data_IF_342883118007
#
_entry.id   IF_342883118007
#
_cell.length_a   1.000
_cell.length_b   1.000
_cell.length_c   1.000
_cell.angle_alpha   90.00
_cell.angle_beta   90.00
_cell.angle_gamma   90.00
#
_symmetry.space_group_name_H-M   'P 1'
#
loop_
_entity.id
_entity.type
_entity.pdbx_description
1 polymer ?
#
# COMPACT_ATOMS: atom_id res chain seq x y z
N UNK A 1 -18.80 -13.18 -11.47
CA UNK A 1 -19.11 -11.74 -11.13
C UNK A 1 -18.00 -11.56 -10.30
N UNK A 2 -17.51 -12.95 -9.20
CA UNK A 2 -15.98 -12.29 -8.57
C UNK A 2 -15.10 -11.92 -9.44
N UNK A 3 -14.93 -11.73 -10.47
CA UNK A 3 -13.66 -11.45 -11.67
C UNK A 3 -13.49 -10.49 -11.36
N UNK A 4 -14.12 -8.86 -10.95
CA UNK A 4 -13.85 -8.09 -10.70
C UNK A 4 -13.13 -7.30 -9.65
N UNK A 5 -12.88 -8.31 -8.50
CA UNK A 5 -11.84 -7.93 -7.47
C UNK A 5 -10.52 -7.90 -7.99
N UNK A 6 -10.24 -6.61 -6.86
CA UNK A 6 -8.86 -6.59 -7.13
C UNK A 6 -7.72 -8.18 -6.48
N UNK A 7 -6.66 -8.27 -7.36
CA UNK A 7 -5.51 -9.29 -7.58
C UNK A 7 -4.36 -8.27 -7.44
N UNK A 8 -3.57 -8.74 -6.68
CA UNK A 8 -2.00 -8.20 -6.41
C UNK A 8 -1.54 -8.41 -5.58
N UNK A 9 -0.65 -9.48 -5.28
CA UNK A 9 0.77 -9.07 -5.08
C UNK A 9 1.62 -9.26 -5.44
N UNK A 10 2.82 -8.67 -5.21
CA UNK A 10 3.98 -8.21 -5.94
C UNK A 10 5.02 -9.44 -6.45
N UNK A 11 4.86 -10.41 -5.19
CA UNK A 11 5.85 -11.03 -5.45
C UNK A 11 4.67 -13.06 -6.05
N UNK A 12 3.81 -12.78 -5.80
CA UNK A 12 2.88 -14.31 -5.96
C UNK A 12 2.65 -13.63 -7.81
N UNK A 13 2.44 -12.74 -8.08
CA UNK A 13 1.94 -12.13 -9.73
C UNK A 13 3.40 -12.81 -10.49
N UNK A 14 4.20 -11.69 -10.16
CA UNK A 14 5.72 -11.74 -10.26
C UNK A 14 6.24 -13.42 -10.55
N UNK A 15 5.90 -14.69 -10.35
CA UNK A 15 6.45 -15.69 -9.89
C UNK A 15 5.36 -16.31 -10.74
N UNK A 16 4.02 -16.34 -10.84
CA UNK A 16 3.16 -17.02 -11.57
C UNK A 16 2.76 -17.08 -13.17
N UNK A 17 2.49 -15.07 -12.99
CA UNK A 17 2.26 -15.44 -14.59
C UNK A 17 3.40 -14.57 -15.64
N UNK A 18 4.38 -14.48 -15.08
CA UNK A 18 5.56 -14.44 -16.07
C UNK A 18 6.57 -15.46 -15.79
N UNK A 19 6.54 -15.89 -17.30
CA UNK A 19 7.97 -16.78 -17.66
C UNK A 19 9.40 -16.55 -16.22
N UNK A 20 9.86 -15.63 -16.67
CA UNK A 20 10.78 -15.16 -16.24
C UNK A 20 10.48 -13.80 -14.82
N UNK A 21 11.87 -13.63 -13.57
CA UNK A 21 11.53 -12.97 -12.66
C UNK A 21 11.45 -11.78 -13.83
N UNK A 22 10.50 -10.80 -12.87
CA UNK A 22 10.60 -8.65 -13.58
C UNK A 22 11.85 -8.70 -12.82
N UNK A 23 12.59 -7.84 -13.57
CA UNK A 23 13.85 -7.04 -12.68
C UNK A 23 13.43 -6.10 -11.89
N UNK A 24 13.51 -5.47 -10.61
CA UNK A 24 13.68 -4.77 -9.89
C UNK A 24 14.07 -3.40 -10.64
N UNK A 25 12.61 -2.26 -10.00
CA UNK A 25 13.14 -1.08 -10.60
C UNK A 25 14.48 -0.32 -10.55
N UNK A 26 15.21 -0.75 -9.33
CA UNK A 26 16.80 -0.56 -9.90
C UNK A 26 17.82 -1.03 -11.10
N UNK A 27 17.33 -2.53 -10.98
CA UNK A 27 18.10 -2.79 -12.42
C UNK A 27 17.55 -2.40 -13.43
N UNK A 28 16.05 -2.49 -13.69
CA UNK A 28 15.49 -1.30 -15.13
C UNK A 28 16.41 -0.21 -15.21
N UNK A 29 16.26 0.69 -13.85
CA UNK A 29 16.78 2.10 -13.52
C UNK A 29 18.35 2.10 -14.25
N UNK A 30 19.26 1.06 -13.87
CA UNK A 30 20.68 1.08 -13.85
C UNK A 30 21.10 0.40 -15.86
N UNK A 31 20.42 -0.14 -16.42
CA UNK A 31 19.98 -0.58 -17.60
C UNK A 31 18.98 0.17 -18.65
N UNK A 32 18.54 1.01 -18.25
CA UNK A 32 17.52 2.22 -19.52
C UNK A 32 17.53 3.41 -18.66
N UNK A 33 18.03 4.00 -17.47
CA UNK A 33 17.32 5.72 -16.65
C UNK A 33 16.02 5.48 -16.27
N UNK A 34 15.74 6.68 -15.73
CA UNK A 34 14.13 6.90 -15.57
C UNK A 34 13.38 5.91 -17.27
N UNK A 35 13.27 6.93 -18.31
CA UNK A 35 12.89 6.20 -19.31
C UNK A 35 12.69 5.14 -19.84
N UNK A 36 13.47 4.20 -20.01
CA UNK A 36 13.94 2.42 -19.93
C UNK A 36 12.97 2.30 -18.92
N UNK A 37 12.71 2.17 -17.93
CA UNK A 37 12.20 2.01 -16.26
C UNK A 37 10.65 2.27 -16.60
N UNK A 38 10.16 3.34 -16.81
CA UNK A 38 8.85 3.96 -17.40
C UNK A 38 8.40 3.10 -18.69
N UNK A 39 8.81 2.86 -20.03
CA UNK A 39 8.65 2.30 -21.02
C UNK A 39 8.41 0.92 -20.57
N UNK A 40 9.42 0.07 -19.52
CA UNK A 40 9.32 -1.19 -19.00
C UNK A 40 7.97 -1.49 -18.04
N UNK A 41 7.62 -0.23 -17.51
CA UNK A 41 6.50 0.01 -16.29
C UNK A 41 5.16 -0.76 -16.84
N UNK A 42 5.16 0.42 -18.51
CA UNK A 42 3.83 0.12 -19.17
C UNK A 42 4.08 -1.08 -19.99
N UNK A 43 4.52 -1.89 -20.56
CA UNK A 43 4.61 -2.66 -20.98
C UNK A 43 4.29 -4.44 -20.09
N UNK A 44 4.81 -3.98 -18.70
CA UNK A 44 4.56 -4.90 -17.72
C UNK A 44 3.12 -5.09 -17.37
N UNK A 45 2.35 -3.39 -17.08
CA UNK A 45 0.91 -3.43 -16.77
C UNK A 45 0.26 -3.50 -17.83
N UNK A 46 0.50 -3.67 -19.34
CA UNK A 46 -0.54 -4.01 -20.21
C UNK A 46 -0.39 -5.21 -20.32
N UNK A 47 1.05 -6.27 -19.53
CA UNK A 47 0.35 -7.53 -19.61
C UNK A 47 -0.58 -7.91 -18.58
N UNK A 48 -0.01 -7.20 -17.06
CA UNK A 48 -1.23 -7.65 -16.11
C UNK A 48 -2.70 -7.46 -16.41
N UNK A 49 -3.02 -5.95 -17.20
CA UNK A 49 -4.27 -6.06 -17.49
C UNK A 49 -4.63 -6.61 -18.79
N UNK A 50 -4.07 -7.56 -19.37
CA UNK A 50 -4.52 -8.49 -20.51
C UNK A 50 -4.98 -9.97 -19.62
N UNK A 51 -3.95 -10.42 -18.30
CA UNK A 51 -4.56 -10.96 -17.24
C UNK A 51 -5.97 -10.96 -16.63
N UNK A 52 -6.71 -9.70 -16.56
CA UNK A 52 -7.68 -8.92 -15.76
C UNK A 52 -7.03 -8.40 -14.22
N UNK A 53 -6.06 -8.27 -14.63
CA UNK A 53 -5.37 -7.40 -13.12
C UNK A 53 -5.67 -6.15 -13.40
N UNK A 54 -6.00 -5.31 -12.67
CA UNK A 54 -6.74 -3.87 -12.09
C UNK A 54 -5.91 -3.19 -11.60
N UNK A 55 -5.43 -3.78 -10.51
CA UNK A 55 -5.05 -2.85 -9.66
C UNK A 55 -3.05 -3.63 -9.07
N UNK A 56 -2.40 -3.10 -9.32
CA UNK A 56 -0.67 -3.49 -8.70
C UNK A 56 -0.31 -2.94 -7.81
N UNK A 57 0.17 -3.94 -6.58
CA UNK A 57 0.62 -3.23 -5.49
C UNK A 57 2.32 -3.05 -5.44
N UNK A 58 1.77 -1.90 -6.61
CA UNK A 58 3.47 -1.15 -6.58
C UNK A 58 2.93 0.51 -7.13
N UNK A 59 3.81 1.33 -7.33
CA UNK A 59 5.37 1.37 -6.67
C UNK A 59 5.59 1.13 -5.28
N UNK A 60 7.25 0.74 -5.03
CA UNK A 60 7.66 1.24 -3.67
C UNK A 60 7.90 2.50 -3.54
N UNK A 61 7.17 2.83 -2.81
CA UNK A 61 7.87 4.57 -2.13
C UNK A 61 9.16 4.07 -1.47
N UNK A 62 9.50 3.25 -0.40
CA UNK A 62 10.23 3.10 0.81
C UNK A 62 11.47 3.22 0.53
N UNK A 63 12.46 4.38 1.34
CA UNK A 63 13.50 5.18 0.99
C UNK A 63 14.58 3.93 0.96
N UNK A 64 15.35 3.39 0.64
CA UNK A 64 16.48 2.58 1.11
C UNK A 64 17.54 2.48 0.65
N UNK A 65 18.94 3.45 0.98
CA UNK A 65 20.46 3.54 0.21
C UNK A 65 21.03 2.38 0.60
N UNK A 66 20.96 1.86 1.78
CA UNK A 66 21.63 0.80 2.16
C UNK A 66 21.53 -0.62 1.63
N UNK A 67 22.41 -1.36 1.36
CA UNK A 67 21.85 -2.77 0.77
C UNK A 67 21.63 -4.12 1.91
N UNK A 68 22.02 -3.51 2.72
CA UNK A 68 21.56 -4.39 3.81
C UNK A 68 20.39 -4.07 4.70
N UNK A 69 19.57 -3.07 4.53
CA UNK A 69 18.41 -3.06 4.64
C UNK A 69 17.75 -4.17 4.19
N UNK A 70 16.31 -4.63 4.61
CA UNK A 70 15.48 -5.59 4.33
C UNK A 70 14.70 -5.05 3.59
N UNK A 71 14.00 -3.87 3.18
CA UNK A 71 13.59 -3.34 1.90
C UNK A 71 14.11 -2.90 0.89
N UNK A 72 15.24 -2.81 0.91
CA UNK A 72 16.29 -1.98 -0.22
C UNK A 72 16.11 -2.77 -1.22
N UNK A 73 16.18 -4.33 -1.27
CA UNK A 73 16.26 -5.23 -2.77
C UNK A 73 14.69 -4.59 -3.28
N UNK A 74 13.75 -4.63 -2.79
CA UNK A 74 12.24 -3.67 -2.82
C UNK A 74 12.24 -2.58 -3.36
N UNK A 75 13.29 -1.31 -2.65
CA UNK A 75 12.55 -0.41 -3.40
C UNK A 75 13.30 0.27 -4.32
N UNK A 76 13.54 1.67 -4.93
CA UNK A 76 14.24 2.30 -5.83
C UNK A 76 15.87 2.25 -5.86
N UNK A 77 15.97 2.18 -4.15
CA UNK A 77 17.49 2.00 -3.87
C UNK A 77 18.35 3.00 -3.64
N UNK A 78 17.77 4.20 -4.18
CA UNK A 78 17.40 5.85 -4.04
C UNK A 78 17.22 6.55 -2.86
N UNK A 79 17.78 8.10 -2.79
CA UNK A 79 17.61 8.97 -1.99
C UNK A 79 16.14 9.34 -1.75
N UNK A 80 15.36 10.32 -0.89
CA UNK A 80 14.28 10.54 -0.75
C UNK A 80 13.71 11.28 -2.36
N UNK A 81 14.62 12.14 -2.42
CA UNK A 81 14.37 13.10 -3.99
C UNK A 81 14.04 12.24 -4.79
N UNK A 82 15.31 11.69 -4.97
CA UNK A 82 15.40 10.38 -6.64
C UNK A 82 14.05 9.37 -6.27
N UNK A 83 13.63 9.34 -5.38
CA UNK A 83 12.38 8.08 -5.25
C UNK A 83 11.60 8.56 -5.11
N UNK A 84 11.38 9.81 -4.94
CA UNK A 84 9.88 11.05 -5.12
C UNK A 84 10.14 11.33 -6.33
N UNK A 85 10.90 12.05 -7.34
CA UNK A 85 11.24 11.93 -8.76
C UNK A 85 10.91 10.78 -9.94
N UNK A 86 11.21 9.03 -9.18
CA UNK A 86 10.79 8.23 -10.08
C UNK A 86 9.34 8.24 -10.04
N UNK A 87 8.22 8.23 -8.85
CA UNK A 87 7.46 7.95 -7.95
C UNK A 87 6.07 8.83 -9.02
N UNK A 88 6.51 10.01 -8.71
CA UNK A 88 6.29 11.19 -9.19
C UNK A 88 5.97 11.03 -10.87
N UNK A 89 6.77 10.46 -11.43
CA UNK A 89 6.74 9.82 -13.10
C UNK A 89 6.35 8.35 -13.78
N UNK A 90 6.28 7.68 -12.30
CA UNK A 90 5.73 5.88 -12.85
C UNK A 90 4.34 6.03 -12.81
N UNK A 91 3.82 7.06 -11.74
CA UNK A 91 2.33 7.11 -11.27
C UNK A 91 1.54 7.33 -12.11
N UNK A 92 1.80 8.13 -13.52
CA UNK A 92 0.74 8.50 -14.83
C UNK A 92 0.89 7.45 -15.71
N UNK A 93 2.03 6.21 -15.63
CA UNK A 93 2.20 5.20 -16.55
C UNK A 93 1.36 4.12 -16.03
N UNK A 94 0.77 4.45 -14.65
CA UNK A 94 0.10 3.05 -14.29
C UNK A 94 -1.65 3.33 -14.89
N UNK A 95 -1.56 4.88 -14.59
CA UNK A 95 -3.16 5.78 -15.04
C UNK A 95 -3.34 5.01 -16.73
N UNK A 96 -1.92 5.76 -17.08
CA UNK A 96 -1.92 5.23 -18.63
C UNK A 96 -2.12 3.61 -19.49
N UNK A 97 -1.89 3.12 -18.61
CA UNK A 97 -1.83 1.36 -18.41
C UNK A 97 -3.30 0.99 -18.69
N UNK A 98 -4.16 1.78 -17.47
CA UNK A 98 -5.24 1.54 -17.19
C UNK A 98 -5.45 0.07 -16.10
N UNK A 99 -4.20 0.18 -15.21
CA UNK A 99 -4.16 -0.56 -13.75
C UNK A 99 -3.41 0.58 -12.98
N UNK A 100 -4.54 0.55 -11.98
CA UNK A 100 -3.88 1.44 -10.98
C UNK A 100 -2.57 0.54 -10.03
N UNK A 101 -1.90 2.06 -9.75
CA UNK A 101 -0.88 1.82 -8.74
C UNK A 101 -1.39 1.78 -7.01
N UNK A 102 -0.53 1.21 -6.18
CA UNK A 102 -0.56 1.01 -4.61
C UNK A 102 0.81 1.58 -4.21
N UNK A 103 1.00 2.94 -3.60
CA UNK A 103 1.81 3.47 -2.85
C UNK A 103 1.97 2.70 -1.90
N UNK A 104 3.24 2.29 -1.45
CA UNK A 104 3.71 1.56 -0.15
C UNK A 104 4.90 1.37 0.25
N UNK A 105 5.45 1.35 1.44
CA UNK A 105 4.50 0.55 2.70
C UNK A 105 4.59 2.12 3.47
N UNK A 106 3.19 2.89 3.28
CA UNK A 106 3.16 4.15 4.34
C UNK A 106 3.19 3.66 5.84
N UNK A 107 4.09 4.14 6.87
CA UNK A 107 4.67 5.96 6.41
C UNK A 107 6.19 5.42 5.85
N UNK A 108 6.83 4.39 5.69
CA UNK A 108 7.65 3.77 5.40
C UNK A 108 8.38 2.89 5.88
N UNK A 109 9.04 1.78 5.58
CA UNK A 109 10.08 0.87 6.32
C UNK A 109 11.31 1.52 6.75
N UNK A 110 12.12 2.59 6.25
CA UNK A 110 13.27 2.45 6.67
C UNK A 110 14.57 1.53 6.46
N UNK A 111 14.87 1.40 7.97
CA UNK A 111 16.28 0.41 8.07
C UNK A 111 15.29 -0.32 9.44
N UNK A 112 13.78 -0.84 9.15
CA UNK A 112 13.06 -1.32 10.12
C UNK A 112 13.40 -2.89 9.82
N UNK A 113 13.38 -3.75 10.81
CA UNK A 113 12.84 -5.20 10.48
C UNK A 113 11.67 -6.09 9.78
N UNK A 114 11.42 -6.47 8.84
CA UNK A 114 10.75 -7.55 8.56
C UNK A 114 9.61 -7.74 8.88
N UNK A 115 8.33 -6.80 9.13
CA UNK A 115 6.70 -7.66 9.53
C UNK A 115 6.25 -8.88 9.76
N UNK A 116 6.75 -9.70 8.17
CA UNK A 116 6.53 -10.44 8.00
C UNK A 116 7.06 -11.93 9.33
N UNK A 117 7.90 -11.36 9.93
CA UNK A 117 8.48 -12.04 11.07
C UNK A 117 8.36 -11.66 12.29
N UNK A 118 8.00 -10.49 12.76
CA UNK A 118 7.12 -10.14 14.20
C UNK A 118 7.03 -8.39 13.99
N UNK A 119 6.73 -7.71 15.35
CA UNK A 119 6.49 -6.88 15.16
C UNK A 119 7.96 -5.40 15.08
N UNK A 120 7.82 -4.53 14.15
CA UNK A 120 9.09 -4.34 13.33
C UNK A 120 8.18 -2.52 14.32
N UNK A 121 9.37 -1.88 14.79
CA UNK A 121 9.24 -0.64 16.04
C UNK A 121 10.20 0.34 15.06
N UNK A 122 9.20 1.48 14.80
CA UNK A 122 10.47 2.15 14.60
C UNK A 122 10.47 3.68 15.49
N UNK A 123 11.71 3.81 16.26
CA UNK A 123 11.97 4.45 17.16
C UNK A 123 12.51 5.78 16.47
N UNK A 124 12.37 6.23 14.67
CA UNK A 124 13.13 7.74 13.99
C UNK A 124 12.05 8.47 14.87
N UNK A 125 12.75 9.82 14.88
CA UNK A 125 11.65 11.38 15.01
C UNK A 125 11.15 11.51 14.10
N UNK A 126 10.11 12.05 13.78
CA UNK A 126 9.03 12.42 13.16
C UNK A 126 9.60 13.41 11.78
N UNK A 127 10.79 13.98 12.20
CA UNK A 127 11.04 14.82 11.25
C UNK A 127 12.21 14.47 10.13
N UNK A 128 12.21 12.80 10.43
CA UNK A 128 13.29 11.90 9.56
C UNK A 128 11.94 11.40 8.59
N UNK A 129 10.75 10.86 9.14
CA UNK A 129 9.42 10.70 8.20
C UNK A 129 9.98 11.87 7.01
N UNK A 130 9.38 13.08 7.44
CA UNK A 130 8.68 14.43 7.13
C UNK A 130 10.09 14.92 6.50
N UNK A 131 11.53 14.81 6.18
CA UNK A 131 12.26 14.96 5.57
C UNK A 131 12.79 13.31 4.31
N UNK A 132 12.14 12.46 4.14
CA UNK A 132 12.93 11.35 3.84
C UNK A 132 11.72 10.31 3.37
N UNK A 133 11.15 9.90 4.29
CA UNK A 133 9.77 8.53 4.01
C UNK A 133 8.68 8.85 3.67
N UNK A 134 8.23 10.31 4.30
CA UNK A 134 6.83 10.58 3.12
C UNK A 134 7.16 11.32 2.12
N UNK A 135 8.01 12.11 1.42
CA UNK A 135 8.56 12.80 0.81
C UNK A 135 7.98 11.94 -0.38
N UNK A 136 8.28 10.53 -1.36
CA UNK A 136 7.88 9.95 -2.47
C UNK A 136 6.27 9.91 -2.22
N UNK A 137 5.80 9.69 -0.77
CA UNK A 137 4.58 9.45 -1.25
C UNK A 137 3.70 10.59 -1.28
N UNK A 138 4.18 12.04 -0.64
CA UNK A 138 3.56 13.06 -1.28
C UNK A 138 3.51 13.26 -2.92
N UNK A 139 4.76 13.11 -3.39
CA UNK A 139 5.21 13.18 -4.70
C UNK A 139 4.08 12.03 -5.52
N UNK A 140 4.10 11.11 -5.18
CA UNK A 140 2.71 10.19 -5.78
C UNK A 140 1.24 10.38 -5.53
N UNK A 141 1.12 11.24 -4.32
CA UNK A 141 -0.01 11.36 -4.17
C UNK A 141 -0.79 12.96 -5.11
N UNK A 142 0.31 13.89 -5.18
CA UNK A 142 0.47 14.79 -6.10
C UNK A 142 0.31 14.25 -7.51
N UNK A 143 1.01 13.60 -7.86
CA UNK A 143 0.52 12.49 -9.46
C UNK A 143 -0.40 12.08 -9.78
N UNK A 144 -1.43 11.64 -8.69
CA UNK A 144 -2.89 11.11 -8.78
C UNK A 144 -2.91 9.63 -8.37
N UNK A 145 -2.37 8.81 -7.46
CA UNK A 145 -2.28 7.76 -6.89
C UNK A 145 -3.17 7.60 -6.42
N UNK A 146 -3.73 6.48 -6.70
CA UNK A 146 -5.41 6.16 -6.61
C UNK A 146 -5.82 5.00 -5.25
N UNK A 147 -4.41 4.86 -5.08
CA UNK A 147 -4.14 4.08 -3.85
C UNK A 147 -3.09 3.65 -3.00
N UNK A 148 -3.02 3.76 -1.49
CA UNK A 148 -1.58 3.07 -0.62
C UNK A 148 -2.10 2.70 -0.15
N UNK A 149 -1.51 1.20 0.71
CA UNK A 149 -0.93 0.37 1.67
C UNK A 149 -0.34 1.06 2.54
N UNK A 150 -1.08 0.63 3.76
CA UNK A 150 -0.52 0.70 4.94
C UNK A 150 0.19 -0.29 5.73
N UNK A 151 1.78 -0.17 6.22
CA UNK A 151 2.15 -1.08 6.71
C UNK A 151 2.06 -1.70 8.34
N UNK A 152 2.44 -2.58 8.38
CA UNK A 152 1.85 -3.02 10.14
C UNK A 152 3.01 -2.76 10.85
N UNK A 153 4.13 -1.47 10.60
CA UNK A 153 5.36 -0.97 11.60
C UNK A 153 4.49 0.07 12.52
N UNK A 154 4.77 -0.44 13.92
CA UNK A 154 4.78 0.88 15.21
C UNK A 154 5.61 2.23 14.80
N UNK A 155 5.56 3.16 14.73
CA UNK A 155 6.31 4.44 14.47
C UNK A 155 5.78 4.88 15.79
N UNK A 156 6.67 5.34 16.54
CA UNK A 156 7.22 5.36 17.96
C UNK A 156 5.98 6.85 17.74
N UNK A 157 6.92 7.21 16.87
CA UNK A 157 6.70 8.93 16.63
C UNK A 157 5.27 9.43 15.82
N UNK A 158 4.42 8.36 15.40
CA UNK A 158 3.24 8.84 15.01
C UNK A 158 2.11 7.91 16.19
N UNK A 159 2.15 6.99 16.68
CA UNK A 159 1.55 6.06 17.18
C UNK A 159 2.45 5.04 17.54
N UNK A 160 2.86 5.04 19.06
CA UNK A 160 3.60 3.67 19.55
C UNK A 160 2.53 2.67 20.48
N UNK A 161 1.46 3.02 20.45
CA UNK A 161 0.56 1.90 20.82
C UNK A 161 0.50 1.22 19.70
N UNK A 162 -0.30 1.37 18.22
CA UNK A 162 -0.77 0.52 17.36
C UNK A 162 0.15 0.18 16.10
N UNK A 163 0.42 -0.47 15.31
CA UNK A 163 1.02 -0.63 13.89
C UNK A 163 -0.37 0.22 13.04
N UNK A 164 0.88 0.72 12.25
CA UNK A 164 0.48 1.99 11.23
C UNK A 164 -1.04 1.47 10.50
N UNK A 165 -1.36 0.42 10.13
CA UNK A 165 -2.13 -0.25 9.66
C UNK A 165 -3.58 -0.01 10.51
N UNK A 166 -3.46 -0.15 11.77
CA UNK A 166 -4.63 0.03 13.30
C UNK A 166 -4.47 0.83 13.66
N UNK A 167 -3.56 2.04 13.19
CA UNK A 167 -3.35 4.21 14.09
C UNK A 167 -4.68 4.56 13.40
N UNK A 168 -5.56 5.03 13.89
CA UNK A 168 -5.96 6.16 13.62
C UNK A 168 -5.46 7.44 13.32
N UNK A 169 -4.19 7.85 14.05
CA UNK A 169 -3.33 8.96 13.78
C UNK A 169 -2.43 9.01 12.76
N UNK A 170 -2.10 7.72 12.15
CA UNK A 170 -1.59 7.79 10.56
C UNK A 170 -2.21 7.79 10.01
N UNK A 171 -3.66 7.34 9.87
CA UNK A 171 -4.70 7.45 8.64
C UNK A 171 -5.15 8.86 8.94
N UNK A 172 -4.80 9.85 10.10
CA UNK A 172 -5.30 11.03 10.48
C UNK A 172 -4.01 12.24 9.20
N UNK A 173 -2.68 11.49 9.72
CA UNK A 173 -1.48 12.01 8.78
C UNK A 173 -1.69 11.94 7.51
N UNK A 174 -2.57 10.42 6.94
CA UNK A 174 -2.79 10.26 5.42
C UNK A 174 -3.54 11.04 4.42
N UNK A 175 -4.81 10.81 5.38
CA UNK A 175 -5.88 12.15 5.33
C UNK A 175 -5.63 13.48 5.10
N UNK A 176 -5.25 14.04 5.94
CA UNK A 176 -5.77 15.31 6.75
C UNK A 176 -3.95 16.35 6.40
N UNK A 177 -2.93 15.53 6.38
CA UNK A 177 -1.73 16.22 6.44
C UNK A 177 -1.20 16.37 5.01
N UNK A 178 -1.18 15.02 4.51
CA UNK A 178 -0.52 14.41 3.08
C UNK A 178 -2.05 15.17 2.05
N UNK A 179 -3.28 15.28 2.57
CA UNK A 179 -4.60 15.29 1.59
C UNK A 179 -5.12 13.94 0.73
N UNK A 180 -4.68 13.10 1.11
CA UNK A 180 -5.05 11.25 0.85
C UNK A 180 -6.33 11.47 0.17
N UNK A 181 -7.04 11.56 -0.84
CA UNK A 181 -8.56 10.88 -1.17
C UNK A 181 -9.27 10.12 -1.57
N UNK A 182 -7.58 9.00 -1.85
CA UNK A 182 -7.98 7.91 -2.68
C UNK A 182 -8.14 6.69 -1.14
N UNK A 183 -8.09 5.39 -2.20
CA UNK A 183 -8.54 3.95 -1.42
C UNK A 183 -7.48 4.02 -0.35
N UNK A 184 -7.51 3.59 0.94
CA UNK A 184 -6.12 3.09 1.66
C UNK A 184 -6.73 1.46 1.91
N UNK A 185 -5.33 1.12 1.90
CA UNK A 185 -5.47 -0.62 1.81
C UNK A 185 -4.87 -0.95 2.58
N UNK A 186 -4.68 -2.05 3.74
CA UNK A 186 -4.08 -2.40 4.75
C UNK A 186 -2.43 -3.44 3.64
N UNK A 187 -2.17 -3.68 4.87
CA UNK A 187 -1.15 -5.24 4.41
C UNK A 187 -1.90 -6.39 4.95
N UNK A 188 -1.52 -7.32 4.97
CA UNK A 188 -2.32 -8.91 5.16
C UNK A 188 -2.21 -9.02 6.43
N UNK A 189 -3.42 -8.74 6.81
CA UNK A 189 -3.87 -9.08 8.35
C UNK A 189 -3.50 -9.97 9.20
N UNK A 190 -3.69 -11.28 8.28
CA UNK A 190 -2.61 -12.55 8.94
C UNK A 190 -1.22 -12.53 9.26
N UNK A 191 -0.84 -11.49 8.96
CA UNK A 191 1.05 -11.10 9.10
C UNK A 191 1.12 -11.12 10.87
N UNK A 192 1.97 -11.91 11.30
CA UNK A 192 2.38 -11.77 13.17
C UNK A 192 2.71 -10.56 13.72
N UNK A 193 2.94 -9.82 13.18
CA UNK A 193 2.75 -8.39 13.60
C UNK A 193 1.66 -7.83 13.81
N UNK A 194 0.54 -8.44 13.02
CA UNK A 194 -0.94 -8.08 13.59
C UNK A 194 -1.52 -8.52 14.63
N UNK A 195 -1.09 -9.91 15.11
CA UNK A 195 -1.95 -11.04 15.44
C UNK A 195 -1.97 -10.49 16.90
N UNK A 196 -0.60 -9.74 17.76
CA UNK A 196 -0.56 -9.28 18.80
C UNK A 196 -1.55 -8.28 19.59
N UNK A 197 -1.87 -7.20 18.20
CA UNK A 197 -3.47 -6.48 18.67
C UNK A 197 -5.22 -6.96 18.73
N UNK A 198 -4.85 -8.62 17.91
CA UNK A 198 -6.28 -8.64 17.69
C UNK A 198 -7.10 -10.08 18.72
N UNK A 199 -6.03 -10.12 19.96
CA UNK A 199 -6.22 -10.74 20.68
C UNK A 199 -7.63 -11.18 21.57
N UNK A 200 -8.54 -9.64 21.46
CA UNK A 200 -10.24 -9.92 22.01
C UNK A 200 -10.80 -9.26 20.68
N UNK A 201 -10.53 -9.03 19.76
CA UNK A 201 -11.21 -8.75 18.47
C UNK A 201 -10.47 -8.78 17.56
N UNK A 202 -11.58 -8.37 15.90
CA UNK A 202 -11.18 -8.68 14.64
C UNK A 202 -10.14 -7.73 14.25
N UNK A 203 -8.97 -7.50 14.00
CA UNK A 203 -7.70 -7.27 13.58
C UNK A 203 -8.76 -6.75 11.96
N UNK A 204 -9.87 -6.74 11.43
CA UNK A 204 -10.57 -6.17 10.45
C UNK A 204 -11.54 -5.07 10.77
N UNK A 205 -11.85 -5.63 12.01
CA UNK A 205 -12.76 -4.33 13.01
C UNK A 205 -11.68 -3.19 12.86
N UNK A 206 -10.56 -2.98 13.70
CA UNK A 206 -10.12 -2.40 14.01
C UNK A 206 -9.26 -0.94 12.98
N UNK A 207 -8.87 -2.15 11.86
CA UNK A 207 -8.21 -1.53 10.52
C UNK A 207 -9.64 -0.77 10.20
N UNK A 208 -10.88 -1.21 10.22
CA UNK A 208 -11.77 -0.43 9.52
C UNK A 208 -12.13 0.97 10.19
N UNK A 209 -12.22 0.60 11.42
CA UNK A 209 -12.18 1.75 12.61
C UNK A 209 -10.81 2.77 12.78
N UNK A 210 -9.45 2.41 12.25
CA UNK A 210 -8.48 2.96 11.98
C UNK A 210 -8.19 4.28 10.87
N UNK A 211 -9.56 3.56 9.87
CA UNK A 211 -9.49 4.61 8.60
C UNK A 211 -9.26 3.66 7.28
N UNK A 212 -8.73 2.71 6.98
CA UNK A 212 -8.61 1.47 5.91
C UNK A 212 -10.12 1.00 5.38
N UNK A 213 -9.89 1.49 3.67
CA UNK A 213 -11.33 1.79 3.09
C UNK A 213 -11.32 -0.15 2.51
N UNK A 214 -10.38 -0.43 2.23
CA UNK A 214 -9.71 -2.39 2.15
C UNK A 214 -8.92 -2.94 3.00
N UNK A 215 -8.97 -4.25 2.88
CA UNK A 215 -8.28 -5.00 3.84
C UNK A 215 -7.68 -6.47 3.51
N UNK A 216 -6.36 -6.40 3.10
CA UNK A 216 -6.48 -7.72 2.97
C UNK A 216 -6.25 -8.09 3.86
N UNK A 217 -6.93 -9.42 3.43
CA UNK A 217 -6.49 -10.83 4.40
C UNK A 217 -6.81 -12.29 3.77
N UNK A 218 -6.29 -13.26 4.12
CA UNK A 218 -5.91 -14.76 3.98
C UNK A 218 -7.22 -15.31 5.27
N UNK A 219 -7.74 -14.59 6.19
CA UNK A 219 -8.37 -15.21 7.09
C UNK A 219 -10.01 -14.67 6.57
N UNK A 220 -10.72 -14.20 5.60
CA UNK A 220 -11.67 -13.81 5.48
C UNK A 220 -12.37 -13.91 5.85
N UNK A 221 -13.03 -15.60 6.29
CA UNK A 221 -14.20 -16.53 6.31
C UNK A 221 -14.37 -15.98 8.21
N UNK A 222 -13.38 -15.77 8.73
CA UNK A 222 -13.90 -15.39 10.42
C UNK A 222 -13.47 -13.95 10.24
N UNK A 223 -13.26 -13.05 9.27
CA UNK A 223 -13.48 -11.55 9.71
C UNK A 223 -13.89 -10.88 9.40
N UNK A 224 -14.67 -11.03 7.84
CA UNK A 224 -15.67 -10.64 7.31
C UNK A 224 -17.12 -11.11 8.35
N UNK A 225 -17.44 -11.93 9.01
CA UNK A 225 -18.23 -12.21 9.84
C UNK A 225 -18.47 -11.44 11.35
N UNK A 226 -16.95 -10.64 11.75
CA UNK A 226 -16.65 -10.24 12.83
C UNK A 226 -16.97 -8.72 12.38
N UNK A 227 -16.91 -8.34 10.91
CA UNK A 227 -16.69 -7.03 10.94
C UNK A 227 -18.87 -6.59 10.29
N UNK A 228 -19.50 -7.73 10.03
CA UNK A 228 -20.92 -7.62 10.28
C UNK A 228 -21.23 -7.11 11.53
N UNK A 229 -20.89 -8.20 12.51
CA UNK A 229 -21.29 -8.27 13.71
C UNK A 229 -21.00 -6.70 14.68
N UNK A 230 -19.93 -6.41 14.27
CA UNK A 230 -19.97 -5.01 14.44
C UNK A 230 -20.45 -4.13 14.11
N UNK A 231 -20.62 -3.84 12.77
CA UNK A 231 -21.73 -2.91 12.12
C UNK A 231 -22.84 -2.98 12.60
N UNK A 232 -23.30 -4.51 13.17
CA UNK A 232 -24.64 -4.71 13.41
C UNK A 232 -24.96 -4.27 15.17
N UNK A 233 -24.13 -4.56 15.50
CA UNK A 233 -24.20 -3.75 17.51
C UNK A 233 -23.95 -2.18 17.26
N UNK A 234 -23.43 -1.69 16.35
CA UNK A 234 -22.94 -0.29 16.34
C UNK A 234 -21.90 -0.12 16.76
N UNK A 235 -20.61 -0.61 17.02
CA UNK A 235 -19.56 -0.70 17.47
C UNK A 235 -18.80 0.10 16.03
N UNK A 236 -19.39 -0.16 14.27
CA UNK A 236 -18.64 0.84 13.59
C UNK A 236 -19.79 1.12 13.18
N UNK A 237 -19.88 2.55 12.83
CA UNK A 237 -21.55 2.99 12.32
C UNK A 237 -21.31 2.60 10.62
N UNK A 238 -22.55 2.31 10.16
CA UNK A 238 -22.41 2.02 8.73
C UNK A 238 -22.29 3.39 7.82
N UNK A 239 -22.59 4.49 8.31
CA UNK A 239 -21.83 5.89 7.83
C UNK A 239 -20.65 5.67 7.48
N UNK A 240 -19.96 5.21 8.03
CA UNK A 240 -17.86 4.69 7.85
C UNK A 240 -18.42 3.62 6.76
N UNK A 241 -18.52 2.52 6.95
CA UNK A 241 -19.09 1.85 6.02
C UNK A 241 -19.08 2.36 4.42
N UNK A 242 -20.40 3.17 4.43
CA UNK A 242 -20.59 3.46 3.39
C UNK A 242 -19.49 4.36 2.60
N UNK A 243 -18.62 5.54 3.46
CA UNK A 243 -17.74 6.21 3.21
C UNK A 243 -16.59 5.16 2.50
N UNK A 244 -16.32 4.44 3.44
CA UNK A 244 -15.12 3.52 2.28
C UNK A 244 -15.39 2.92 1.35
N UNK A 245 -16.87 2.17 1.30
CA UNK A 245 -17.45 1.48 0.09
C UNK A 245 -16.90 2.83 -1.27
N UNK A 246 -17.61 3.78 -0.70
CA UNK A 246 -17.91 5.05 -1.41
C UNK A 246 -16.20 5.39 -2.39
N UNK A 247 -15.68 5.13 -1.68
CA UNK A 247 -14.09 5.46 -2.36
C UNK A 247 -14.03 4.63 -3.18
N UNK A 248 -13.79 3.09 -2.79
CA UNK A 248 -13.45 1.50 -3.66
C UNK A 248 -14.39 1.71 -5.15
N UNK A 249 -16.21 2.28 -4.96
CA UNK A 249 -16.45 2.01 -5.61
C UNK A 249 -16.11 3.20 -7.03
N UNK A 250 -16.13 4.55 -6.11
CA UNK A 250 -15.54 5.20 -7.21
C UNK A 250 -13.99 5.03 -8.25
N UNK A 251 -13.21 4.26 -7.19
CA UNK A 251 -11.95 3.96 -8.29
C UNK A 251 -12.29 3.05 -9.15
N UNK A 252 -13.33 1.88 -8.85
CA UNK A 252 -14.13 1.07 -9.73
C UNK A 252 -14.66 1.47 -10.91
N UNK A 253 -14.74 3.15 -10.67
CA UNK A 253 -15.92 3.39 -11.81
C UNK A 253 -14.48 4.32 -12.37
N UNK A 254 -13.35 4.70 -11.97
CA UNK A 254 -12.73 5.27 -12.98
C UNK A 254 -11.96 4.30 -13.44
N UNK A 255 -11.66 3.30 -13.07
CA UNK A 255 -10.56 1.98 -14.20
C UNK A 255 -12.16 1.36 -14.95
N UNK A 256 -13.20 1.71 -15.22
CA UNK A 256 -14.30 1.36 -16.31
C UNK A 256 -14.80 -0.25 -15.39
N UNK A 257 -14.32 -0.55 -14.60
CA UNK A 257 -15.35 -1.96 -13.89
C UNK A 257 -16.49 -1.74 -13.65
N UNK A 258 -17.25 -0.69 -13.71
CA UNK A 258 -18.51 -0.56 -12.89
C UNK A 258 -18.92 0.49 -13.89
N UNK A 259 -20.09 0.98 -14.34
CA UNK A 259 -20.84 1.75 -14.99
C UNK A 259 -21.19 3.25 -13.92
#
# INVERSE_FOLDING_TARGET
EMQRSLVGSEMCIRDSLFSEPLPSPQELYAAGGLDGLLERTLSYNQKLKAFGVNVNFAPVCDVSTNPDNFIYARSFGQDAQTTADYISSVVPVYAQSGVACVLKHFPGYGNNADTHTGIALDARPYTTFEKSDLVPFESGIAAGAPFVLVSHNIVECMDGAYPASLSAKVHTLLRDTLGFTGVIVTDDLAMDAVKAYAQDGSAAVLAIQAGNDMIVTTDYQTQIPQVIAAVQSGEIAESDIDAHVFRVLHEKQALGLID
#
